data_IF_376470976577
#
_entry.id   IF_376470976577
#
_cell.length_a   1.000
_cell.length_b   1.000
_cell.length_c   1.000
_cell.angle_alpha   90.00
_cell.angle_beta   90.00
_cell.angle_gamma   90.00
#
_symmetry.space_group_name_H-M   'P 1'
#
loop_
_entity.id
_entity.type
_entity.pdbx_description
1 polymer ?
#
# COMPACT_ATOMS: atom_id res chain seq x y z
N UNK A 1 -52.94 -2.28 12.31
CA UNK A 1 -51.76 -2.78 13.93
C UNK A 1 -51.01 -3.70 13.66
N UNK A 2 -50.95 -4.67 12.94
CA UNK A 2 -50.27 -6.00 12.88
C UNK A 2 -49.42 -5.66 11.44
N UNK A 3 -49.90 -5.14 10.69
CA UNK A 3 -49.09 -4.53 9.42
C UNK A 3 -48.10 -3.32 9.65
N UNK A 4 -48.01 -2.85 10.66
CA UNK A 4 -46.95 -1.77 11.08
C UNK A 4 -45.87 -2.21 11.73
N UNK A 5 -46.26 -3.22 12.85
CA UNK A 5 -45.40 -3.86 13.39
C UNK A 5 -44.63 -4.73 12.84
N UNK A 6 -44.76 -5.77 11.89
CA UNK A 6 -44.01 -6.53 11.10
C UNK A 6 -43.32 -5.66 10.02
N UNK A 7 -43.72 -4.47 9.37
CA UNK A 7 -42.76 -3.69 8.84
C UNK A 7 -41.85 -2.67 9.53
N UNK A 8 -41.82 -2.60 10.73
CA UNK A 8 -40.77 -1.78 11.95
C UNK A 8 -40.34 -3.32 12.07
N UNK A 9 -40.48 -4.33 12.07
CA UNK A 9 -39.50 -5.25 12.76
C UNK A 9 -38.69 -5.90 11.12
N UNK A 10 -38.87 -5.87 10.45
CA UNK A 10 -38.85 -6.13 9.21
C UNK A 10 -37.70 -4.99 8.98
N UNK A 11 -37.67 -3.89 9.48
CA UNK A 11 -36.62 -2.15 8.72
C UNK A 11 -35.86 -2.80 9.95
N UNK A 12 -35.75 -3.24 11.34
CA UNK A 12 -34.48 -3.33 11.91
C UNK A 12 -34.00 -4.81 11.61
N UNK A 13 -34.73 -5.85 11.34
CA UNK A 13 -33.66 -6.83 10.50
C UNK A 13 -33.23 -6.47 9.83
N UNK A 14 -33.13 -5.78 9.07
CA UNK A 14 -32.65 -5.44 7.84
C UNK A 14 -31.45 -4.54 8.00
N UNK A 15 -31.56 -3.74 9.15
CA UNK A 15 -30.44 -2.94 9.54
C UNK A 15 -29.50 -3.39 10.52
N UNK A 16 -29.89 -4.48 11.22
CA UNK A 16 -29.07 -5.53 12.16
C UNK A 16 -28.01 -6.62 10.85
N UNK A 17 -28.66 -7.03 9.68
CA UNK A 17 -28.21 -7.96 8.47
C UNK A 17 -27.20 -6.69 7.87
N UNK A 18 -27.22 -5.54 7.93
CA UNK A 18 -26.49 -4.71 6.58
C UNK A 18 -25.66 -4.20 8.19
N UNK A 19 -25.75 -3.69 9.10
CA UNK A 19 -24.85 -3.74 9.81
C UNK A 19 -23.89 -4.49 10.57
N UNK A 20 -24.45 -6.21 10.32
CA UNK A 20 -23.14 -7.06 10.68
C UNK A 20 -22.32 -7.29 9.31
N UNK A 21 -22.90 -6.91 8.39
CA UNK A 21 -21.94 -6.61 6.77
C UNK A 21 -20.92 -6.10 6.80
N UNK A 22 -21.55 -4.93 7.44
CA UNK A 22 -20.76 -3.13 7.76
C UNK A 22 -19.70 -3.83 8.50
N UNK A 23 -19.89 -4.40 10.17
CA UNK A 23 -18.53 -4.89 10.92
C UNK A 23 -17.80 -5.83 10.05
N UNK A 24 -18.34 -6.88 9.50
CA UNK A 24 -17.41 -7.94 8.81
C UNK A 24 -16.12 -7.27 7.82
N UNK A 25 -16.95 -6.62 6.72
CA UNK A 25 -16.16 -5.56 5.87
C UNK A 25 -15.03 -4.61 6.59
N UNK A 26 -15.66 -3.62 7.58
CA UNK A 26 -14.65 -3.02 8.22
C UNK A 26 -13.47 -3.75 8.79
N UNK A 27 -13.73 -4.77 9.74
CA UNK A 27 -12.49 -5.70 9.97
C UNK A 27 -11.97 -6.00 9.14
N UNK A 28 -12.38 -6.52 8.01
CA UNK A 28 -11.30 -6.97 7.38
C UNK A 28 -10.71 -6.23 5.86
N UNK A 29 -11.36 -4.82 6.02
CA UNK A 29 -10.19 -3.57 5.51
C UNK A 29 -9.44 -3.28 6.32
N UNK A 30 -9.72 -2.92 7.63
CA UNK A 30 -8.63 -2.51 8.38
C UNK A 30 -7.60 -3.42 8.45
N UNK A 31 -7.40 -4.88 8.50
CA UNK A 31 -6.63 -5.71 8.66
C UNK A 31 -6.02 -5.99 7.15
N UNK A 32 -6.75 -5.49 6.07
CA UNK A 32 -5.70 -5.66 4.98
C UNK A 32 -4.82 -3.86 4.55
N UNK A 33 -5.62 -3.01 5.04
CA UNK A 33 -5.00 -2.09 5.00
C UNK A 33 -3.63 -1.21 5.84
N UNK A 34 -4.03 -1.98 7.17
CA UNK A 34 -2.80 -2.22 7.98
C UNK A 34 -1.15 -2.77 7.57
N UNK A 35 -1.89 -4.04 7.00
CA UNK A 35 -1.00 -5.02 6.54
C UNK A 35 -0.03 -4.57 5.01
N UNK A 36 -0.70 -3.68 4.40
CA UNK A 36 -0.51 -2.79 3.10
C UNK A 36 0.53 -1.82 3.60
N UNK A 37 0.17 -1.16 4.70
CA UNK A 37 1.22 0.23 5.62
C UNK A 37 2.26 -0.35 6.09
N UNK A 38 2.14 -1.45 7.03
CA UNK A 38 3.07 -2.17 7.36
C UNK A 38 4.23 -2.70 6.20
N UNK A 39 3.95 -3.26 5.07
CA UNK A 39 4.40 -3.76 3.81
C UNK A 39 5.23 -2.91 3.59
N UNK A 40 4.49 -1.78 3.07
CA UNK A 40 5.23 -0.13 1.99
C UNK A 40 6.22 0.22 3.49
N UNK A 41 6.10 0.43 4.90
CA UNK A 41 6.84 0.99 4.97
C UNK A 41 8.31 0.11 5.57
N UNK A 42 7.92 -1.21 5.62
CA UNK A 42 9.23 -2.25 5.30
C UNK A 42 9.94 -2.32 3.77
N UNK A 43 9.17 -1.95 3.36
CA UNK A 43 9.73 -1.72 2.08
C UNK A 43 10.78 -0.45 1.41
N UNK A 44 10.16 0.44 2.23
CA UNK A 44 10.49 1.86 2.42
C UNK A 44 12.35 1.66 3.14
N UNK A 45 11.87 0.68 4.07
CA UNK A 45 13.21 0.61 5.13
C UNK A 45 13.88 -0.25 4.40
N UNK A 46 13.52 -1.19 3.79
CA UNK A 46 15.03 -2.21 3.08
C UNK A 46 15.45 -1.22 1.49
N UNK A 47 14.66 -0.23 0.98
CA UNK A 47 15.25 -0.12 -0.06
C UNK A 47 16.30 1.52 0.69
N UNK A 48 16.21 1.88 1.40
CA UNK A 48 17.23 2.67 2.02
C UNK A 48 18.46 2.19 2.62
N UNK A 49 18.14 1.28 3.43
CA UNK A 49 19.23 0.49 3.67
C UNK A 49 20.25 -0.38 2.52
N UNK A 50 19.46 -1.03 1.62
CA UNK A 50 20.04 -1.79 0.52
C UNK A 50 20.31 -0.53 -0.70
N UNK A 51 20.21 0.42 -0.39
CA UNK A 51 20.86 1.77 -1.21
C UNK A 51 21.86 2.40 -0.23
N UNK A 52 22.12 2.39 0.81
CA UNK A 52 23.09 2.70 1.97
C UNK A 52 24.21 1.51 1.60
N UNK A 53 24.08 0.26 1.73
CA UNK A 53 24.92 -0.67 1.53
C UNK A 53 25.69 -0.47 0.31
N UNK A 54 24.66 -0.26 -1.30
CA UNK A 54 25.01 -0.23 -2.43
C UNK A 54 26.39 1.16 -2.01
N UNK A 55 26.00 2.16 -1.64
CA UNK A 55 26.88 3.30 -1.31
C UNK A 55 28.09 2.94 -0.63
N UNK A 56 28.14 2.05 0.57
CA UNK A 56 29.18 1.60 1.52
C UNK A 56 30.14 0.70 0.65
N UNK A 57 29.19 -0.05 -0.44
CA UNK A 57 30.09 -0.98 -0.97
C UNK A 57 31.08 -0.06 -2.48
N UNK A 58 30.55 0.90 -2.84
CA UNK A 58 30.37 1.70 -4.84
C UNK A 58 31.89 1.97 -3.99
N UNK A 59 32.08 2.98 -3.10
CA UNK A 59 33.14 3.77 -2.22
C UNK A 59 34.40 3.48 -2.39
N UNK A 60 34.45 1.83 -1.84
CA UNK A 60 35.99 1.10 -1.62
C UNK A 60 36.80 1.32 -3.29
N UNK A 61 35.73 1.59 -4.66
CA UNK A 61 36.32 1.30 -5.85
C UNK A 61 36.48 2.45 -6.38
N UNK A 62 35.36 3.70 -6.43
CA UNK A 62 35.06 4.78 -7.11
C UNK A 62 35.31 6.18 -5.87
N UNK A 63 35.52 7.23 -6.40
CA UNK A 63 36.00 8.13 -5.54
C UNK A 63 34.04 8.37 -5.36
N UNK A 64 33.98 9.29 -4.16
CA UNK A 64 32.54 9.88 -3.88
C UNK A 64 31.65 10.64 -4.31
N UNK A 65 31.99 11.23 -5.98
CA UNK A 65 31.31 11.92 -6.68
C UNK A 65 30.65 11.01 -7.52
N UNK A 66 31.55 10.43 -7.85
CA UNK A 66 31.02 9.26 -8.93
C UNK A 66 30.10 8.30 -8.78
N UNK A 67 30.43 7.83 -7.22
CA UNK A 67 29.58 6.55 -6.54
C UNK A 67 28.01 7.20 -6.49
N UNK A 68 28.08 8.92 -5.60
CA UNK A 68 26.76 9.22 -6.04
C UNK A 68 26.37 9.33 -7.13
N UNK A 69 26.84 9.92 -8.19
CA UNK A 69 26.48 10.04 -9.29
C UNK A 69 25.78 8.89 -9.94
N UNK A 70 26.31 7.75 -10.54
CA UNK A 70 25.49 6.54 -10.74
C UNK A 70 24.12 5.90 -9.68
N UNK A 71 24.45 6.44 -8.63
CA UNK A 71 23.54 5.96 -7.49
C UNK A 71 22.51 6.80 -7.51
N UNK A 72 22.24 8.16 -8.09
CA UNK A 72 21.34 8.81 -8.50
C UNK A 72 20.88 8.55 -9.92
N UNK A 73 21.60 8.28 -10.64
CA UNK A 73 21.29 7.51 -12.40
C UNK A 73 20.38 6.19 -11.71
N UNK A 74 20.99 5.52 -11.12
CA UNK A 74 20.00 4.44 -10.69
C UNK A 74 18.52 4.15 -9.83
N UNK A 75 18.74 5.67 -9.25
CA UNK A 75 17.86 5.91 -8.41
C UNK A 75 16.23 6.13 -9.56
N UNK A 76 16.75 7.28 -10.28
CA UNK A 76 15.76 7.69 -11.23
C UNK A 76 15.44 6.48 -12.55
N UNK A 77 16.08 5.96 -12.80
CA UNK A 77 15.85 4.73 -13.34
C UNK A 77 14.81 3.53 -12.98
N UNK A 78 15.31 3.15 -11.37
CA UNK A 78 13.86 3.07 -10.53
C UNK A 78 12.97 3.81 -10.17
N UNK A 79 13.23 4.97 -10.04
CA UNK A 79 11.48 5.66 -10.11
C UNK A 79 11.22 5.83 -11.72
N UNK A 80 11.66 5.98 -12.53
CA UNK A 80 11.02 6.00 -13.80
C UNK A 80 10.12 4.67 -14.29
N UNK A 81 10.64 3.54 -14.00
CA UNK A 81 10.16 1.57 -13.82
C UNK A 81 9.24 2.04 -13.16
N UNK A 82 8.96 2.27 -11.49
CA UNK A 82 7.93 2.29 -11.08
C UNK A 82 6.80 3.34 -11.27
N UNK A 83 7.31 4.63 -11.95
CA UNK A 83 6.11 5.48 -12.42
C UNK A 83 5.36 5.07 -13.84
N UNK A 84 5.76 4.09 -14.39
CA UNK A 84 5.96 3.25 -15.87
C UNK A 84 4.90 2.11 -15.08
N UNK A 85 5.32 1.05 -13.94
CA UNK A 85 4.28 0.19 -13.70
C UNK A 85 2.77 0.79 -13.38
N UNK A 86 3.03 1.89 -12.82
CA UNK A 86 2.18 2.70 -11.82
C UNK A 86 0.67 3.02 -13.01
N UNK A 87 1.23 4.07 -13.75
CA UNK A 87 0.90 4.40 -15.00
C UNK A 87 0.02 2.97 -15.92
N UNK A 88 1.12 2.03 -16.24
CA UNK A 88 0.35 1.18 -16.85
C UNK A 88 -0.91 0.17 -15.93
N UNK A 89 -0.55 -0.17 -14.63
CA UNK A 89 -1.57 -0.88 -13.88
C UNK A 89 -3.03 -0.12 -13.98
N UNK A 90 -2.60 1.67 -13.95
CA UNK A 90 -4.05 2.26 -13.97
C UNK A 90 -4.91 1.98 -15.20
N UNK A 91 -3.74 1.32 -16.46
CA UNK A 91 -4.53 1.39 -17.91
C UNK A 91 -5.49 0.38 -17.94
N UNK A 92 -5.05 -0.66 -17.00
CA UNK A 92 -5.77 -2.13 -17.34
C UNK A 92 -7.27 -1.64 -16.48
N UNK A 93 -8.43 -1.73 -16.78
CA UNK A 93 -9.65 -1.58 -16.34
C UNK A 93 -10.29 -2.40 -15.05
#
# INVERSE_FOLDING_TARGET
MKALTDTVISLCDLAEAEGRLLQQKLVQTFGVVLLMLMAAGLMMLASALFMLALYQFLIIYWTPPQTLFALGVACLLLAGAALWIALYTRRQP
#
